data_IF_057759982256
#
_entry.id   IF_057759982256
#
_cell.length_a   1.000
_cell.length_b   1.000
_cell.length_c   1.000
_cell.angle_alpha   90.00
_cell.angle_beta   90.00
_cell.angle_gamma   90.00
#
_symmetry.space_group_name_H-M   'P 1'
#
loop_
_entity.id
_entity.type
_entity.pdbx_description
1 polymer ?
#
# COMPACT_ATOMS: atom_id res chain seq x y z
N UNK A 1 1.29 -10.69 -30.18
CA UNK A 1 1.51 -11.90 -28.72
C UNK A 1 0.89 -13.19 -28.75
N UNK A 2 2.17 -14.00 -28.94
CA UNK A 2 1.30 -15.81 -28.87
C UNK A 2 0.76 -15.71 -27.75
N UNK A 3 -0.17 -17.06 -27.38
CA UNK A 3 -0.67 -16.96 -25.91
C UNK A 3 1.04 -17.80 -24.72
N UNK A 4 2.14 -17.88 -25.94
CA UNK A 4 3.06 -18.23 -24.76
C UNK A 4 3.60 -17.18 -24.22
N UNK A 5 3.87 -15.85 -25.16
CA UNK A 5 4.30 -14.74 -24.64
C UNK A 5 3.44 -14.14 -23.41
N UNK A 6 2.10 -13.74 -23.57
CA UNK A 6 1.32 -13.93 -22.07
C UNK A 6 1.34 -14.03 -21.11
N UNK A 7 1.59 -15.79 -21.04
CA UNK A 7 1.87 -16.37 -20.34
C UNK A 7 3.13 -16.11 -19.39
N UNK A 8 4.20 -15.98 -20.24
CA UNK A 8 5.55 -15.22 -19.79
C UNK A 8 5.43 -14.32 -19.19
N UNK A 9 5.10 -13.00 -19.40
CA UNK A 9 4.89 -12.40 -19.04
C UNK A 9 3.99 -11.99 -17.52
N UNK A 10 2.85 -12.34 -17.67
CA UNK A 10 2.49 -13.16 -16.50
C UNK A 10 3.11 -13.26 -15.42
N UNK A 11 3.59 -14.57 -15.60
CA UNK A 11 4.43 -15.32 -14.52
C UNK A 11 5.47 -14.22 -14.30
N UNK A 12 6.10 -13.83 -14.86
CA UNK A 12 7.54 -13.33 -14.35
C UNK A 12 6.87 -11.97 -13.84
N UNK A 13 5.80 -10.94 -13.91
CA UNK A 13 4.92 -10.36 -13.41
C UNK A 13 4.61 -10.41 -11.77
N UNK A 14 4.15 -12.07 -12.20
CA UNK A 14 3.89 -12.56 -10.56
C UNK A 14 4.87 -12.71 -9.40
N UNK A 15 5.93 -13.64 -10.04
CA UNK A 15 7.18 -13.65 -9.52
C UNK A 15 8.13 -12.25 -9.08
N UNK A 16 7.73 -11.31 -9.85
CA UNK A 16 8.97 -9.59 -9.68
C UNK A 16 7.68 -9.50 -8.50
N UNK A 17 6.56 -9.13 -8.32
CA UNK A 17 5.54 -8.96 -7.33
C UNK A 17 5.81 -9.60 -6.42
N UNK A 18 6.15 -10.87 -6.02
CA UNK A 18 6.25 -11.97 -4.96
C UNK A 18 7.67 -11.50 -4.61
N UNK A 19 8.99 -11.55 -5.18
CA UNK A 19 9.85 -11.45 -4.68
C UNK A 19 9.74 -9.78 -4.12
N UNK A 20 9.73 -8.88 -4.98
CA UNK A 20 9.08 -7.47 -4.14
C UNK A 20 8.85 -8.00 -2.79
N UNK A 21 7.30 -8.24 -2.57
CA UNK A 21 6.83 -8.30 -1.55
C UNK A 21 7.19 -9.03 0.03
N UNK A 22 8.12 -9.97 -0.50
CA UNK A 22 9.20 -10.36 0.38
C UNK A 22 10.27 -9.57 1.05
N UNK A 23 11.16 -8.66 0.00
CA UNK A 23 12.18 -8.49 0.29
C UNK A 23 11.89 -7.10 0.65
N UNK A 24 10.73 -6.45 0.94
CA UNK A 24 10.11 -5.14 1.03
C UNK A 24 9.26 -4.62 2.36
N UNK A 25 9.20 -6.42 2.55
CA UNK A 25 8.07 -6.76 3.85
C UNK A 25 8.55 -6.05 5.58
N UNK A 26 9.73 -5.71 5.37
CA UNK A 26 10.37 -5.06 6.52
C UNK A 26 9.83 -3.74 6.77
N UNK A 27 10.04 -3.04 5.67
CA UNK A 27 9.61 -1.43 5.14
C UNK A 27 8.41 -1.49 5.27
N UNK A 28 7.34 -2.46 4.95
CA UNK A 28 5.58 -2.63 5.18
C UNK A 28 5.78 -2.81 6.46
N UNK A 29 6.06 -3.36 7.15
CA UNK A 29 5.64 -3.57 8.54
C UNK A 29 6.31 -2.35 9.11
N UNK A 30 7.37 -1.71 8.83
CA UNK A 30 7.65 -0.53 9.53
C UNK A 30 6.75 0.65 9.26
N UNK A 31 6.28 0.72 8.22
CA UNK A 31 5.85 2.04 7.71
C UNK A 31 3.81 1.42 8.34
N UNK A 32 3.36 0.36 8.24
CA UNK A 32 2.23 -0.44 8.80
C UNK A 32 2.05 0.32 10.60
N UNK A 33 3.37 -0.09 11.58
CA UNK A 33 3.56 0.16 12.69
C UNK A 33 3.40 1.72 13.01
N UNK A 34 4.12 2.93 12.34
CA UNK A 34 4.18 3.99 12.22
C UNK A 34 2.80 4.43 11.88
N UNK A 35 1.87 3.93 11.11
CA UNK A 35 0.82 4.64 10.83
C UNK A 35 -0.66 4.14 11.99
N UNK A 36 -0.05 3.36 13.11
CA UNK A 36 -1.02 2.75 14.06
C UNK A 36 -0.73 3.44 14.96
N UNK A 37 -2.33 3.43 15.68
CA UNK A 37 -2.23 4.50 17.47
C UNK A 37 -1.10 3.78 18.28
N UNK A 38 -0.99 2.42 18.27
CA UNK A 38 -0.47 1.72 19.55
C UNK A 38 1.00 2.41 19.43
N UNK A 39 1.60 2.42 18.63
CA UNK A 39 3.28 3.17 18.05
C UNK A 39 3.18 3.75 18.78
N UNK A 40 2.71 5.05 19.25
CA UNK A 40 2.83 5.98 19.86
C UNK A 40 2.63 5.77 21.53
N UNK A 41 1.92 4.78 22.16
CA UNK A 41 1.49 4.37 23.33
C UNK A 41 3.08 3.75 24.00
N UNK A 42 3.01 2.44 22.95
CA UNK A 42 4.69 1.55 23.09
C UNK A 42 5.83 2.09 23.30
N UNK A 43 6.37 3.20 22.45
CA UNK A 43 7.28 4.49 22.56
C UNK A 43 6.84 5.46 23.41
N UNK A 44 5.84 5.84 24.22
CA UNK A 44 5.48 6.60 25.35
C UNK A 44 5.96 5.80 26.81
N UNK A 45 5.78 5.05 26.87
CA UNK A 45 6.17 3.87 27.55
C UNK A 45 7.97 3.41 28.04
N UNK A 46 8.13 3.63 27.00
CA UNK A 46 9.72 3.19 26.82
C UNK A 46 10.44 4.81 27.81
N UNK A 47 9.98 5.79 27.11
CA UNK A 47 10.69 7.21 27.88
C UNK A 47 10.20 7.30 29.44
N UNK A 48 9.15 6.62 30.02
CA UNK A 48 8.75 6.18 31.11
C UNK A 48 9.77 5.67 32.05
N UNK A 49 9.73 4.73 31.23
CA UNK A 49 10.95 3.36 31.91
C UNK A 49 12.52 3.89 32.45
N UNK A 50 13.19 4.93 31.24
CA UNK A 50 14.37 5.28 31.11
C UNK A 50 14.41 6.70 32.25
N UNK A 51 13.80 7.15 33.02
CA UNK A 51 13.98 8.75 33.61
C UNK A 51 13.72 8.28 34.77
N UNK A 52 14.40 7.72 35.99
CA UNK A 52 14.46 7.89 36.90
C UNK A 52 15.02 9.32 37.52
N UNK A 53 14.17 9.84 38.14
CA UNK A 53 14.40 11.33 38.82
C UNK A 53 13.91 12.88 38.22
N UNK A 54 12.91 13.09 38.75
CA UNK A 54 12.34 14.51 38.34
C UNK A 54 11.89 14.76 37.01
N UNK A 55 10.84 14.75 36.87
CA UNK A 55 10.39 15.89 35.65
C UNK A 55 8.97 15.77 35.22
N UNK A 56 9.04 17.18 35.12
CA UNK A 56 7.22 18.05 34.18
C UNK A 56 6.82 17.12 33.59
N UNK A 57 5.43 17.03 33.67
CA UNK A 57 4.64 16.51 32.58
C UNK A 57 4.52 16.78 31.51
N UNK A 58 4.90 16.98 30.39
CA UNK A 58 5.10 16.77 28.68
C UNK A 58 5.50 15.69 27.67
N UNK A 59 4.86 15.02 28.14
CA UNK A 59 4.63 13.77 27.06
C UNK A 59 4.77 14.76 25.96
N UNK A 60 5.99 14.92 25.46
CA UNK A 60 6.11 15.51 23.68
C UNK A 60 6.03 14.22 23.14
N UNK A 61 4.66 14.52 22.37
CA UNK A 61 4.37 13.27 21.10
C UNK A 61 5.10 13.39 19.92
N UNK A 62 6.44 13.12 20.32
CA UNK A 62 7.16 12.95 18.78
C UNK A 62 6.90 11.88 18.72
N UNK A 63 6.62 11.74 17.17
CA UNK A 63 6.32 10.65 16.77
C UNK A 63 7.89 9.98 16.40
N UNK A 64 8.13 9.17 16.35
CA UNK A 64 9.45 8.32 16.63
C UNK A 64 9.75 8.24 14.83
N UNK A 65 11.04 8.04 14.09
CA UNK A 65 11.40 8.15 13.00
C UNK A 65 11.26 6.87 12.39
N UNK A 66 11.57 6.57 11.28
CA UNK A 66 11.33 4.88 11.22
C UNK A 66 12.43 4.24 11.71
N UNK A 67 13.75 4.61 11.67
CA UNK A 67 14.67 3.78 12.08
C UNK A 67 14.86 3.20 13.42
N UNK A 68 13.93 4.88 14.22
CA UNK A 68 13.77 3.94 15.80
C UNK A 68 12.47 3.15 15.83
N UNK A 69 11.81 3.41 14.82
CA UNK A 69 10.54 2.49 15.05
C UNK A 69 11.42 0.78 14.45
N UNK A 70 11.74 0.74 13.60
CA UNK A 70 12.49 -0.64 13.07
C UNK A 70 13.84 -0.81 14.34
N UNK A 71 14.54 -0.10 14.92
CA UNK A 71 15.63 -0.67 16.08
C UNK A 71 13.94 -1.10 17.11
N UNK A 72 13.66 -0.55 17.63
CA UNK A 72 12.31 -0.98 18.70
C UNK A 72 12.19 -2.25 18.11
N UNK A 73 11.38 -2.40 17.11
CA UNK A 73 11.13 -3.78 16.85
C UNK A 73 11.79 -5.13 16.55
N UNK A 74 13.38 -4.76 16.03
CA UNK A 74 14.41 -5.77 16.26
C UNK A 74 14.78 -6.04 17.38
N UNK A 75 14.91 -5.17 18.37
CA UNK A 75 15.44 -5.24 19.88
C UNK A 75 14.36 -6.19 20.83
N UNK A 76 12.74 -5.43 20.86
CA UNK A 76 11.80 -6.04 21.40
C UNK A 76 11.05 -7.65 20.95
N UNK A 77 10.41 -7.42 20.02
CA UNK A 77 10.12 -8.63 18.92
C UNK A 77 10.94 -9.66 18.01
N UNK A 78 12.10 -9.11 17.63
CA UNK A 78 12.94 -9.85 16.92
C UNK A 78 13.24 -9.88 15.19
N UNK A 79 14.31 -9.97 14.61
CA UNK A 79 14.22 -10.05 13.44
C UNK A 79 12.87 -10.79 12.46
N UNK A 80 12.30 -11.87 13.16
CA UNK A 80 11.17 -12.69 12.34
C UNK A 80 9.75 -11.77 12.41
N UNK A 81 9.68 -10.71 13.16
CA UNK A 81 8.71 -9.61 13.13
C UNK A 81 8.20 -8.89 12.38
N UNK A 82 9.20 -8.74 11.25
CA UNK A 82 9.57 -7.54 10.42
C UNK A 82 8.77 -8.63 9.36
N UNK A 83 8.35 -9.57 9.25
CA UNK A 83 7.65 -10.57 8.15
C UNK A 83 6.37 -10.79 8.48
N UNK A 84 5.76 -10.30 9.89
CA UNK A 84 4.46 -10.52 10.01
C UNK A 84 3.58 -9.87 8.71
N UNK A 85 2.41 -10.79 8.30
CA UNK A 85 1.37 -10.34 7.46
C UNK A 85 1.57 -10.78 6.03
N UNK A 86 3.00 -11.09 6.01
CA UNK A 86 3.89 -12.11 4.73
C UNK A 86 3.06 -13.11 3.91
N UNK A 87 2.67 -14.15 4.80
CA UNK A 87 1.67 -15.00 4.41
C UNK A 87 0.04 -14.67 3.92
N UNK A 88 -0.71 -13.91 4.61
CA UNK A 88 -1.64 -13.43 3.96
C UNK A 88 -1.67 -12.39 2.67
N UNK A 89 -0.68 -11.77 2.46
CA UNK A 89 0.23 -11.32 1.40
C UNK A 89 0.18 -11.89 0.08
N UNK A 90 0.55 -12.99 0.43
CA UNK A 90 1.14 -13.87 -0.83
C UNK A 90 0.04 -14.59 -1.15
N UNK A 91 -0.86 -15.13 -0.28
CA UNK A 91 -2.16 -15.75 -0.67
C UNK A 91 -3.52 -14.81 -1.20
N UNK A 92 -2.99 -13.48 -0.95
CA UNK A 92 -3.91 -12.61 -1.78
C UNK A 92 -3.47 -11.93 -3.28
N UNK A 93 -2.43 -12.10 -3.25
CA UNK A 93 -1.78 -11.32 -4.40
C UNK A 93 -2.64 -11.61 -5.71
N UNK A 94 -2.61 -12.94 -6.02
CA UNK A 94 -3.28 -13.74 -7.12
C UNK A 94 -4.59 -13.70 -7.02
N UNK A 95 -5.64 -13.71 -6.10
CA UNK A 95 -7.12 -13.68 -6.19
C UNK A 95 -7.08 -12.33 -6.45
N UNK A 96 -6.70 -11.80 -5.71
CA UNK A 96 -6.82 -9.98 -5.99
C UNK A 96 -6.87 -9.35 -7.39
N UNK A 97 -5.76 -9.97 -8.11
CA UNK A 97 -6.12 -10.02 -9.74
C UNK A 97 -6.38 -10.70 -10.55
N UNK A 98 -6.89 -12.30 -9.93
CA UNK A 98 -7.85 -12.72 -11.02
C UNK A 98 -9.23 -11.88 -10.88
N UNK A 99 -9.56 -11.70 -9.82
CA UNK A 99 -10.67 -11.09 -9.50
C UNK A 99 -11.12 -9.79 -10.15
N UNK A 100 -9.78 -9.22 -9.97
CA UNK A 100 -9.86 -8.08 -10.84
C UNK A 100 -10.05 -7.67 -12.52
N UNK A 101 -9.24 -8.79 -12.67
CA UNK A 101 -9.57 -8.97 -14.43
C UNK A 101 -10.97 -9.97 -14.61
N UNK A 102 -11.36 -10.67 -14.13
CA UNK A 102 -12.55 -11.22 -14.03
C UNK A 102 -13.63 -10.25 -14.27
N UNK A 103 -13.45 -9.43 -13.04
CA UNK A 103 -14.10 -8.19 -12.85
C UNK A 103 -14.65 -7.32 -14.42
N UNK A 104 -13.53 -6.44 -14.89
CA UNK A 104 -12.72 -6.09 -15.64
C UNK A 104 -13.19 -6.56 -16.75
N UNK A 105 -13.32 -7.77 -17.29
CA UNK A 105 -13.33 -7.93 -18.64
C UNK A 105 -14.98 -8.10 -19.03
N UNK A 106 -15.70 -8.99 -17.50
CA UNK A 106 -17.59 -9.27 -17.77
C UNK A 106 -17.75 -7.48 -17.57
N UNK A 107 -17.59 -6.74 -16.73
CA UNK A 107 -17.87 -5.14 -17.16
C UNK A 107 -17.62 -4.83 -18.63
N UNK A 108 -16.21 -4.85 -19.22
CA UNK A 108 -16.40 -4.15 -20.53
C UNK A 108 -17.29 -4.89 -21.54
N UNK A 109 -17.27 -6.56 -21.64
CA UNK A 109 -18.19 -6.98 -22.37
C UNK A 109 -19.90 -6.29 -22.32
N UNK A 110 -20.30 -6.54 -20.87
CA UNK A 110 -21.43 -5.83 -21.16
C UNK A 110 -21.55 -4.42 -21.79
N UNK A 111 -20.43 -3.41 -21.59
CA UNK A 111 -20.73 -1.84 -21.76
C UNK A 111 -20.60 -2.13 -23.06
N UNK A 112 -19.53 -2.71 -23.81
CA UNK A 112 -19.67 -2.55 -24.97
C UNK A 112 -20.52 -2.73 -26.21
N UNK A 113 -21.68 -3.54 -25.76
CA UNK A 113 -22.93 -3.47 -25.72
C UNK A 113 -23.66 -1.95 -25.42
N UNK A 114 -23.64 -1.41 -24.78
CA UNK A 114 -24.18 0.10 -24.60
C UNK A 114 -23.99 1.49 -24.86
N UNK A 115 -21.98 1.09 -24.94
CA UNK A 115 -21.46 2.27 -25.43
C UNK A 115 -20.68 1.82 -26.80
N UNK A 116 -20.14 2.70 -27.30
CA UNK A 116 -19.14 2.76 -28.71
C UNK A 116 -17.90 1.99 -28.07
N UNK A 117 -17.30 0.81 -28.48
CA UNK A 117 -17.23 -0.17 -28.46
C UNK A 117 -15.60 0.13 -28.15
N UNK A 118 -14.44 -0.43 -26.84
CA UNK A 118 -13.50 0.28 -26.65
C UNK A 118 -13.40 1.68 -26.31
N UNK A 119 -14.39 2.20 -26.06
CA UNK A 119 -14.07 4.10 -25.94
C UNK A 119 -13.65 3.77 -24.38
N UNK A 120 -13.01 5.08 -24.27
CA UNK A 120 -12.51 5.65 -23.00
C UNK A 120 -12.88 5.35 -21.77
N UNK A 121 -14.51 5.50 -22.18
CA UNK A 121 -15.35 5.75 -20.99
C UNK A 121 -16.22 3.95 -20.65
N UNK A 122 -15.83 3.17 -21.13
CA UNK A 122 -16.32 1.57 -20.80
C UNK A 122 -14.93 1.16 -20.13
N UNK A 123 -13.22 1.51 -20.52
CA UNK A 123 -12.34 1.14 -19.83
C UNK A 123 -12.25 1.87 -18.88
N UNK A 124 -12.73 3.05 -18.18
CA UNK A 124 -12.57 4.18 -17.06
C UNK A 124 -14.04 3.06 -16.45
N UNK A 125 -15.11 2.79 -16.84
CA UNK A 125 -15.99 2.07 -16.00
C UNK A 125 -15.93 0.65 -15.55
N UNK A 126 -15.33 0.25 -16.53
CA UNK A 126 -15.09 -1.17 -16.00
C UNK A 126 -13.69 -1.20 -15.21
N UNK A 127 -12.78 -0.19 -14.65
CA UNK A 127 -11.70 -0.41 -14.16
C UNK A 127 -11.89 0.30 -12.99
N UNK A 128 -13.00 1.20 -12.81
CA UNK A 128 -13.52 1.06 -11.79
C UNK A 128 -14.10 0.40 -10.91
N UNK A 129 -15.56 -0.52 -11.39
CA UNK A 129 -16.40 -1.03 -10.96
C UNK A 129 -14.97 -2.79 -10.98
N UNK A 130 -14.40 -2.89 -11.81
CA UNK A 130 -13.34 -4.03 -11.21
C UNK A 130 -12.56 -3.72 -9.88
N UNK A 131 -11.99 -2.33 -9.67
CA UNK A 131 -11.64 -2.30 -8.48
C UNK A 131 -12.39 -2.25 -7.29
N UNK A 132 -13.30 -1.94 -7.13
CA UNK A 132 -14.35 -2.09 -6.19
C UNK A 132 -14.86 -2.88 -5.80
N UNK A 133 -14.97 -3.90 -6.69
CA UNK A 133 -15.42 -5.61 -6.75
C UNK A 133 -14.25 -6.46 -6.01
N UNK A 134 -12.77 -6.30 -6.56
CA UNK A 134 -11.56 -6.65 -5.96
C UNK A 134 -11.37 -6.47 -5.35
N UNK A 135 -11.37 -4.75 -4.56
CA UNK A 135 -11.01 -4.50 -2.91
C UNK A 135 -12.18 -4.93 -2.29
N UNK A 136 -13.47 -5.11 -2.21
CA UNK A 136 -14.62 -5.70 -1.59
C UNK A 136 -14.13 -7.26 -1.27
N UNK A 137 -14.20 -7.53 -2.28
CA UNK A 137 -13.89 -9.50 -2.39
C UNK A 137 -12.18 -9.31 -1.16
N UNK A 138 -11.63 -8.95 -1.50
CA UNK A 138 -10.29 -9.32 -0.61
C UNK A 138 -10.13 -8.56 0.40
N UNK A 139 -10.95 -8.14 0.60
CA UNK A 139 -11.06 -7.04 2.04
C UNK A 139 -10.43 -8.08 3.34
N UNK A 140 -11.06 -9.01 3.58
CA UNK A 140 -10.80 -10.28 4.57
C UNK A 140 -9.34 -10.15 4.99
N UNK A 141 -8.56 -10.33 3.87
CA UNK A 141 -7.40 -10.75 3.32
C UNK A 141 -6.40 -9.67 3.78
N UNK A 142 -6.74 -8.26 3.45
CA UNK A 142 -6.03 -7.29 3.99
C UNK A 142 -6.08 -7.14 5.22
N UNK A 143 -7.12 -7.30 5.99
CA UNK A 143 -7.84 -7.02 7.36
C UNK A 143 -6.68 -7.49 8.30
N UNK A 144 -6.77 -9.23 7.83
CA UNK A 144 -5.50 -10.09 8.58
C UNK A 144 -4.05 -9.77 8.41
N UNK A 145 -3.62 -9.37 6.95
CA UNK A 145 -2.35 -8.59 6.77
C UNK A 145 -2.04 -7.68 8.13
N UNK A 146 -2.83 -6.64 7.86
CA UNK A 146 -2.82 -5.04 8.63
C UNK A 146 -2.67 -5.53 10.23
N UNK A 147 -3.99 -6.48 10.53
CA UNK A 147 -4.17 -6.44 12.04
C UNK A 147 -2.91 -7.51 12.13
N UNK A 148 -2.32 -8.70 11.67
CA UNK A 148 -1.24 -9.70 11.81
C UNK A 148 0.07 -8.29 12.06
N UNK A 149 0.00 -7.49 11.18
CA UNK A 149 1.57 -6.08 10.83
C UNK A 149 1.36 -5.10 12.50
N UNK A 150 0.54 -5.41 12.94
CA UNK A 150 -0.12 -4.51 13.90
C UNK A 150 -0.26 -5.49 15.43
N UNK A 151 0.21 -6.68 15.13
CA UNK A 151 0.53 -7.19 16.42
C UNK A 151 1.57 -6.94 17.02
N UNK A 152 2.14 -6.60 17.83
CA UNK A 152 3.32 -5.68 19.01
C UNK A 152 3.25 -6.91 20.09
N UNK A 153 4.19 -7.88 19.58
CA UNK A 153 4.15 -8.34 20.88
C UNK A 153 6.02 -8.92 21.74
N UNK A 154 6.06 -8.97 22.52
CA UNK A 154 7.61 -8.87 23.19
C UNK A 154 8.08 -10.37 22.93
N UNK A 155 9.50 -10.29 22.84
CA UNK A 155 10.24 -11.49 22.55
C UNK A 155 9.69 -12.71 23.32
N UNK A 156 9.30 -13.73 22.90
CA UNK A 156 9.44 -14.65 23.75
C UNK A 156 7.55 -15.49 23.85
N UNK A 157 7.09 -14.19 23.83
CA UNK A 157 5.31 -14.64 23.59
C UNK A 157 4.89 -14.95 22.05
N UNK A 158 3.95 -15.80 22.24
CA UNK A 158 3.63 -16.18 20.36
C UNK A 158 3.11 -15.99 19.88
N UNK A 159 3.81 -15.40 18.18
CA UNK A 159 3.05 -14.50 17.71
C UNK A 159 1.65 -15.29 17.39
N UNK A 160 0.82 -14.42 16.97
CA UNK A 160 -0.49 -14.53 16.72
C UNK A 160 -0.69 -15.28 15.45
N UNK A 161 -0.90 -16.37 14.72
CA UNK A 161 -0.89 -16.49 13.68
C UNK A 161 -2.51 -16.02 12.83
N UNK A 162 -2.43 -16.29 11.46
CA UNK A 162 -3.07 -15.52 10.75
C UNK A 162 -4.41 -16.21 11.04
N UNK A 163 -4.76 -17.70 11.34
CA UNK A 163 -6.17 -18.64 11.61
C UNK A 163 -6.59 -18.08 12.89
N UNK A 164 -5.42 -17.73 14.17
CA UNK A 164 -6.14 -17.33 14.74
C UNK A 164 -6.57 -15.86 14.99
N UNK A 165 -6.08 -15.38 14.30
CA UNK A 165 -6.59 -13.86 13.69
C UNK A 165 -8.45 -13.80 13.14
N UNK A 166 -8.30 -14.27 12.00
CA UNK A 166 -9.25 -15.09 11.47
C UNK A 166 -10.17 -15.22 12.55
N UNK A 167 -10.43 -16.12 13.36
CA UNK A 167 -10.73 -16.70 14.35
C UNK A 167 -11.42 -15.90 15.67
N UNK A 168 -10.40 -14.59 16.28
CA UNK A 168 -10.81 -13.33 17.02
C UNK A 168 -11.49 -13.25 16.39
N UNK A 169 -11.38 -12.27 15.12
CA UNK A 169 -12.04 -11.40 14.18
C UNK A 169 -13.27 -11.96 14.29
N UNK A 170 -14.06 -13.19 14.05
CA UNK A 170 -15.29 -13.41 13.59
C UNK A 170 -15.75 -13.37 15.58
N UNK A 171 -15.11 -13.79 16.23
CA UNK A 171 -15.77 -14.00 17.34
C UNK A 171 -15.92 -12.69 18.64
N UNK A 172 -15.09 -12.02 18.19
CA UNK A 172 -15.29 -10.83 18.47
C UNK A 172 -16.33 -9.24 18.03
N UNK A 173 -16.40 -9.65 16.18
CA UNK A 173 -16.97 -8.37 15.54
C UNK A 173 -17.43 -8.97 14.46
N UNK A 174 -17.89 -10.74 14.37
CA UNK A 174 -17.97 -11.72 12.90
C UNK A 174 -18.19 -10.94 11.92
N UNK A 175 -18.84 -11.52 10.78
CA UNK A 175 -18.51 -11.02 9.28
C UNK A 175 -18.35 -9.54 9.10
N UNK A 176 -18.59 -8.98 9.60
CA UNK A 176 -18.56 -7.53 9.32
C UNK A 176 -17.21 -6.68 10.17
N UNK A 177 -16.77 -7.17 10.96
CA UNK A 177 -15.14 -7.40 11.15
C UNK A 177 -14.44 -7.13 10.02
N UNK A 178 -14.90 -8.31 9.11
CA UNK A 178 -13.44 -8.35 7.90
C UNK A 178 -13.68 -7.66 7.15
N UNK A 179 -14.67 -6.51 7.33
CA UNK A 179 -14.67 -4.98 6.10
C UNK A 179 -14.70 -3.49 6.60
N UNK A 180 -14.07 -3.74 7.97
CA UNK A 180 -13.23 -2.81 8.73
C UNK A 180 -12.49 -2.12 7.63
N UNK A 181 -12.33 -0.82 7.51
CA UNK A 181 -11.26 -0.34 7.15
C UNK A 181 -11.34 -0.13 5.29
N UNK A 182 -12.32 -0.69 4.72
CA UNK A 182 -13.26 -0.82 3.77
C UNK A 182 -13.91 0.86 2.80
N UNK A 183 -14.22 1.94 3.69
CA UNK A 183 -14.34 2.71 2.89
C UNK A 183 -12.91 3.65 2.94
N UNK A 184 -12.03 3.66 3.38
CA UNK A 184 -10.69 4.12 3.61
C UNK A 184 -9.91 3.22 2.04
N UNK A 185 -10.09 2.20 1.80
CA UNK A 185 -9.34 1.85 0.77
C UNK A 185 -10.34 1.77 -0.15
N UNK A 186 -11.86 2.80 -0.56
CA UNK A 186 -12.22 3.13 -1.67
C UNK A 186 -11.20 4.83 -1.52
N UNK A 187 -11.63 5.35 -0.66
CA UNK A 187 -10.73 6.32 -1.04
C UNK A 187 -8.99 6.90 -1.63
N UNK A 188 -8.76 5.52 -1.27
CA UNK A 188 -7.48 4.97 -2.51
C UNK A 188 -7.80 4.95 -3.66
N UNK A 189 -8.77 4.87 -3.81
CA UNK A 189 -9.30 4.96 -5.57
C UNK A 189 -8.41 6.46 -5.70
N UNK A 190 -9.20 7.61 -5.25
CA UNK A 190 -8.83 9.17 -5.44
C UNK A 190 -7.14 9.10 -5.87
N UNK A 191 -6.16 8.49 -4.99
CA UNK A 191 -4.90 8.40 -5.06
C UNK A 191 -4.57 7.80 -6.91
N UNK A 192 -5.23 7.13 -7.24
CA UNK A 192 -4.41 6.66 -8.74
C UNK A 192 -4.98 7.84 -10.24
N UNK A 193 -6.72 8.21 -9.37
CA UNK A 193 -7.10 9.72 -10.01
C UNK A 193 -6.02 10.94 -10.03
N UNK A 194 -5.61 11.35 -9.17
CA UNK A 194 -4.71 12.44 -9.03
C UNK A 194 -3.65 11.87 -9.02
N UNK A 195 -3.14 10.63 -9.48
CA UNK A 195 -1.63 10.12 -10.08
C UNK A 195 -1.60 10.46 -11.51
N UNK A 196 -2.94 10.00 -12.33
CA UNK A 196 -3.60 10.10 -13.44
C UNK A 196 -3.09 11.50 -13.85
N UNK A 197 -3.97 12.22 -13.51
CA UNK A 197 -4.20 13.83 -13.84
C UNK A 197 -3.19 14.23 -13.52
N UNK A 198 -2.18 14.36 -12.69
CA UNK A 198 -0.60 15.54 -12.65
C UNK A 198 0.17 14.29 -13.64
N UNK A 199 0.06 13.28 -13.99
CA UNK A 199 0.86 12.31 -14.85
C UNK A 199 0.84 12.34 -15.72
N UNK A 200 -0.31 13.05 -16.59
CA UNK A 200 -0.85 13.49 -18.04
C UNK A 200 -0.35 14.93 -18.50
N UNK A 201 -0.71 15.50 -17.31
CA UNK A 201 -0.26 16.89 -17.46
C UNK A 201 1.28 17.27 -17.40
N UNK A 202 2.11 16.31 -16.83
CA UNK A 202 3.09 16.78 -16.85
C UNK A 202 4.11 16.12 -18.07
N UNK A 203 3.18 14.74 -18.46
CA UNK A 203 3.52 14.05 -19.82
C UNK A 203 3.20 15.09 -21.31
N UNK A 204 2.18 15.95 -21.00
CA UNK A 204 1.55 17.16 -22.38
C UNK A 204 2.79 17.73 -22.27
N UNK A 205 3.00 18.30 -21.41
CA UNK A 205 4.46 19.57 -21.24
C UNK A 205 5.80 19.30 -21.71
N UNK A 206 5.89 18.07 -21.39
CA UNK A 206 7.09 17.27 -22.19
C UNK A 206 6.88 16.73 -23.49
N UNK A 207 5.83 16.88 -23.80
CA UNK A 207 5.55 16.46 -25.59
C UNK A 207 5.26 17.66 -26.06
N UNK A 208 4.71 18.73 -25.57
CA UNK A 208 4.85 19.98 -26.08
C UNK A 208 6.01 20.69 -26.33
N UNK A 209 7.21 20.69 -25.08
CA UNK A 209 8.19 20.90 -25.15
C UNK A 209 9.44 20.72 -26.50
N UNK A 210 9.37 18.92 -26.72
CA UNK A 210 9.85 18.54 -27.80
C UNK A 210 9.12 18.44 -29.06
N UNK A 211 7.91 19.51 -29.47
CA UNK A 211 7.35 19.37 -30.92
C UNK A 211 8.33 20.66 -31.05
N UNK A 212 8.93 21.50 -30.32
CA UNK A 212 9.90 22.71 -30.34
C UNK A 212 11.36 22.15 -30.48
N UNK A 213 11.86 21.07 -30.44
CA UNK A 213 13.38 21.11 -30.43
C UNK A 213 13.63 19.92 -31.84
N UNK A 214 14.63 20.21 -32.66
CA UNK A 214 14.54 19.41 -34.13
C UNK A 214 15.30 18.32 -34.13
N UNK A 215 16.54 17.73 -32.96
CA UNK A 215 17.42 16.35 -33.36
C UNK A 215 16.61 15.20 -33.17
N UNK A 216 16.91 13.88 -33.30
CA UNK A 216 15.98 12.78 -33.67
C UNK A 216 16.94 11.97 -32.78
N UNK A 217 18.05 11.89 -32.50
CA UNK A 217 18.66 10.26 -32.01
C UNK A 217 19.38 10.92 -31.05
N UNK A 218 18.90 11.67 -29.98
CA UNK A 218 19.29 11.74 -28.44
C UNK A 218 17.56 12.10 -27.74
N UNK A 219 17.02 11.27 -28.90
CA UNK A 219 15.28 11.54 -28.06
C UNK A 219 14.92 10.62 -27.32
N UNK A 220 15.40 9.39 -28.05
CA UNK A 220 14.78 7.97 -27.09
C UNK A 220 15.38 8.17 -25.70
N UNK A 221 16.34 7.89 -25.54
CA UNK A 221 16.84 7.76 -23.91
C UNK A 221 16.47 8.86 -22.80
N UNK A 222 16.15 9.71 -23.56
CA UNK A 222 15.92 11.23 -22.64
C UNK A 222 14.81 11.10 -22.75
N UNK A 223 13.61 10.47 -23.68
CA UNK A 223 12.68 10.68 -23.17
C UNK A 223 12.37 9.41 -22.20
N UNK A 224 12.53 8.86 -21.99
CA UNK A 224 12.14 7.63 -21.17
C UNK A 224 12.52 7.67 -19.93
N UNK A 225 13.68 8.56 -19.66
CA UNK A 225 13.98 9.23 -18.35
C UNK A 225 13.18 10.52 -17.72
N UNK A 226 13.04 11.44 -19.01
CA UNK A 226 11.87 12.36 -18.78
C UNK A 226 10.29 11.66 -18.62
N UNK A 227 9.55 10.61 -18.91
CA UNK A 227 9.14 9.77 -18.55
C UNK A 227 9.04 9.27 -17.55
N UNK A 228 10.11 8.52 -17.12
CA UNK A 228 10.47 8.16 -15.67
C UNK A 228 10.24 8.77 -14.57
N UNK A 229 10.76 10.29 -14.82
CA UNK A 229 10.62 11.26 -13.68
C UNK A 229 9.40 12.23 -13.69
N UNK A 230 8.45 12.33 -14.91
CA UNK A 230 6.82 12.29 -14.41
C UNK A 230 6.47 11.39 -13.61
N UNK A 231 6.65 10.11 -14.17
CA UNK A 231 5.55 9.43 -13.16
C UNK A 231 6.47 9.34 -11.70
N UNK A 232 7.76 9.72 -11.26
CA UNK A 232 7.73 9.61 -10.07
C UNK A 232 7.06 10.81 -9.40
N UNK A 233 7.59 11.61 -10.09
CA UNK A 233 7.30 13.50 -9.44
C UNK A 233 5.89 12.97 -8.85
N UNK A 234 4.86 12.36 -10.38
CA UNK A 234 3.34 12.66 -9.93
C UNK A 234 2.93 11.87 -8.78
N UNK A 235 3.45 10.52 -8.80
CA UNK A 235 3.38 8.90 -7.99
C UNK A 235 3.45 9.98 -6.64
N UNK A 236 4.94 10.72 -6.53
CA UNK A 236 5.17 11.09 -5.03
C UNK A 236 3.67 12.18 -4.89
N UNK A 237 3.70 13.17 -5.54
CA UNK A 237 2.67 14.10 -5.07
C UNK A 237 1.45 13.80 -4.78
N UNK A 238 1.04 12.90 -5.86
CA UNK A 238 -0.61 12.20 -5.58
C UNK A 238 -0.30 11.05 -4.01
N UNK A 239 0.61 10.32 -4.16
CA UNK A 239 1.03 9.48 -2.80
C UNK A 239 1.22 10.51 -1.49
N UNK A 240 2.01 11.68 -1.72
CA UNK A 240 1.57 12.43 -0.42
C UNK A 240 0.30 13.12 -0.27
N UNK A 241 -0.60 14.05 -1.25
CA UNK A 241 -1.67 14.46 -1.27
C UNK A 241 -3.09 13.56 -0.52
N UNK A 242 -2.88 12.06 -1.02
CA UNK A 242 -3.94 11.17 -0.51
C UNK A 242 -3.56 10.16 0.42
N UNK A 243 -2.40 10.48 1.04
CA UNK A 243 -1.87 9.80 2.46
C UNK A 243 -2.81 9.49 3.34
N UNK A 244 -3.32 10.45 4.33
CA UNK A 244 -4.50 10.57 5.01
C UNK A 244 -5.72 9.79 4.95
N UNK A 245 -5.55 8.64 3.76
CA UNK A 245 -6.58 7.75 3.55
C UNK A 245 -5.77 6.21 4.06
N UNK A 246 -4.56 6.30 4.06
CA UNK A 246 -3.79 4.76 4.12
C UNK A 246 -3.43 4.87 5.90
N UNK A 247 -3.28 6.68 6.58
CA UNK A 247 -3.18 6.11 7.77
C UNK A 247 -4.74 5.75 8.36
N UNK A 248 -5.80 6.60 8.20
CA UNK A 248 -7.36 6.28 8.34
C UNK A 248 -7.38 4.96 8.13
N UNK A 249 -7.11 4.01 6.86
CA UNK A 249 -7.25 2.53 6.95
C UNK A 249 -6.61 1.95 7.45
N UNK A 250 -5.31 1.96 8.21
CA UNK A 250 -4.39 1.11 8.94
C UNK A 250 -5.17 1.47 10.76
N UNK A 251 -5.97 3.00 11.17
CA UNK A 251 -6.34 3.15 11.90
C UNK A 251 -7.64 2.45 12.28
N UNK A 252 -8.64 2.16 11.15
CA UNK A 252 -9.82 1.66 11.04
C UNK A 252 -9.75 0.19 10.96
N UNK A 253 -8.63 -0.72 10.63
CA UNK A 253 -8.04 -1.63 10.83
C UNK A 253 -7.67 -2.54 12.12
N UNK A 254 -7.41 -1.69 12.79
CA UNK A 254 -6.65 -1.93 14.17
C UNK A 254 -8.07 -2.56 14.95
N UNK A 255 -7.36 -3.17 15.85
CA UNK A 255 -8.41 -4.22 16.85
C UNK A 255 -8.85 -3.13 18.28
N UNK A 256 -9.92 -3.10 18.28
CA UNK A 256 -10.92 -2.49 19.33
C UNK A 256 -12.21 -1.63 18.65
N UNK A 257 -12.76 -0.59 19.27
CA UNK A 257 -13.79 0.14 19.05
C UNK A 257 -13.72 1.37 18.82
N UNK A 258 -12.91 2.02 18.87
CA UNK A 258 -12.22 3.55 18.77
C UNK A 258 -12.39 3.97 17.29
N UNK A 259 -12.68 3.33 16.45
CA UNK A 259 -12.31 3.89 15.15
C UNK A 259 -13.45 3.29 14.47
N UNK A 260 -14.68 3.68 13.74
CA UNK A 260 -15.44 3.11 13.30
C UNK A 260 -15.93 3.80 11.65
N UNK A 261 -15.36 4.76 11.60
CA UNK A 261 -15.99 5.80 10.30
C UNK A 261 -14.53 6.29 9.88
N UNK A 262 -14.29 6.70 8.21
CA UNK A 262 -13.49 7.09 7.69
C UNK A 262 -13.82 8.86 8.27
N UNK A 263 -14.51 9.46 8.14
CA UNK A 263 -14.65 11.19 8.52
C UNK A 263 -14.53 11.15 10.05
N UNK A 264 -15.24 10.29 10.66
CA UNK A 264 -14.74 10.10 12.43
C UNK A 264 -13.01 9.49 12.42
N UNK A 265 -12.47 9.00 11.84
CA UNK A 265 -11.68 8.79 12.14
C UNK A 265 -10.56 9.54 11.76
N UNK A 266 -10.75 10.36 10.52
CA UNK A 266 -9.94 11.12 10.40
C UNK A 266 -10.13 12.50 11.14
N UNK A 267 -11.21 13.03 11.72
CA UNK A 267 -11.79 13.91 12.84
C UNK A 267 -11.12 13.28 14.36
N UNK A 268 -10.99 12.30 14.93
CA UNK A 268 -10.18 11.94 16.07
C UNK A 268 -8.62 11.86 16.19
N UNK A 269 -8.57 11.63 14.90
CA UNK A 269 -6.63 11.58 14.44
C UNK A 269 -6.18 12.94 14.33
N UNK A 270 -6.88 14.19 14.08
CA UNK A 270 -6.44 15.59 13.97
C UNK A 270 -6.73 16.18 15.24
N UNK A 271 -7.84 15.78 16.02
CA UNK A 271 -7.84 16.17 16.87
C UNK A 271 -7.25 15.79 18.53
N UNK A 272 -7.15 14.67 18.71
CA UNK A 272 -5.86 13.67 19.14
C UNK A 272 -4.43 13.80 19.08
N UNK A 273 -4.41 13.42 18.05
CA UNK A 273 -2.56 13.61 17.44
C UNK A 273 -2.32 14.56 17.11
N UNK A 274 -3.02 15.62 16.02
CA UNK A 274 -2.55 16.60 15.53
C UNK A 274 -2.65 16.28 14.07
N UNK A 275 -2.11 16.95 12.60
CA UNK A 275 -2.04 16.93 11.58
C UNK A 275 -0.70 15.94 10.92
N UNK A 276 0.00 16.56 12.03
CA UNK A 276 1.00 15.53 11.71
C UNK A 276 1.00 14.30 11.73
N UNK A 277 0.17 13.52 12.58
CA UNK A 277 -0.43 11.81 12.84
C UNK A 277 -0.73 11.66 11.35
N UNK A 278 -1.38 12.48 10.93
CA UNK A 278 -2.08 12.11 9.21
C UNK A 278 -0.98 11.47 8.11
N UNK A 279 0.69 11.67 8.27
CA UNK A 279 1.49 11.52 7.40
C UNK A 279 2.52 10.71 8.32
N UNK A 280 2.03 10.12 9.36
CA UNK A 280 2.79 8.77 9.80
C UNK A 280 3.45 7.77 8.39
N UNK A 281 4.37 7.09 8.87
CA UNK A 281 4.95 6.74 7.93
C UNK A 281 5.19 6.79 6.42
N UNK A 282 5.52 8.02 6.20
CA UNK A 282 5.21 8.64 5.10
C UNK A 282 6.33 8.34 4.19
N UNK A 283 7.39 8.78 4.77
CA UNK A 283 8.64 8.84 4.49
C UNK A 283 8.88 6.95 4.51
N UNK A 284 8.85 6.24 4.58
CA UNK A 284 8.92 4.76 5.06
C UNK A 284 7.86 4.29 3.65
N UNK A 285 6.80 5.05 3.14
CA UNK A 285 6.03 4.49 2.37
C UNK A 285 6.86 4.92 0.88
N UNK A 286 7.61 5.92 0.81
CA UNK A 286 8.36 6.71 0.06
C UNK A 286 9.40 5.59 -0.09
N UNK A 287 10.28 6.07 0.76
CA UNK A 287 11.48 5.15 0.49
C UNK A 287 11.19 3.83 0.25
N UNK A 288 10.39 2.67 0.23
CA UNK A 288 9.76 1.38 -0.15
C UNK A 288 9.71 0.91 -1.79
N UNK A 289 9.16 2.62 -2.43
CA UNK A 289 8.89 1.90 -3.43
C UNK A 289 9.50 1.99 -4.05
N UNK A 290 11.16 2.69 -4.50
CA UNK A 290 12.20 2.75 -4.93
C UNK A 290 12.31 0.91 -5.64
N UNK A 291 13.18 0.45 -4.09
CA UNK A 291 13.14 -0.90 -4.16
C UNK A 291 12.30 -2.07 -4.50
N UNK A 292 11.20 -1.66 -4.17
CA UNK A 292 10.11 -2.22 -4.53
C UNK A 292 9.77 -2.59 -6.35
N UNK A 293 10.15 -1.23 -7.17
CA UNK A 293 9.99 -1.20 -8.27
C UNK A 293 11.53 -1.83 -8.72
N UNK A 294 12.40 -1.66 -7.79
CA UNK A 294 14.09 -2.31 -8.63
C UNK A 294 13.83 -3.41 -8.72
N UNK A 295 13.00 -4.53 -7.48
CA UNK A 295 13.61 -5.81 -7.70
C UNK A 295 12.40 -6.10 -8.57
N UNK A 296 11.43 -5.38 -8.61
CA UNK A 296 10.15 -6.01 -9.55
C UNK A 296 10.68 -5.76 -11.10
N UNK A 297 11.04 -5.09 -11.52
CA UNK A 297 11.61 -5.30 -12.68
C UNK A 297 12.93 -5.66 -13.39
N UNK A 298 13.83 -6.25 -11.92
CA UNK A 298 14.96 -6.94 -11.93
C UNK A 298 14.69 -8.64 -12.50
N UNK A 299 13.84 -8.44 -11.41
CA UNK A 299 12.73 -10.21 -11.58
C UNK A 299 12.23 -10.65 -12.39
N UNK A 300 11.03 -9.44 -13.20
CA UNK A 300 10.47 -9.79 -14.37
C UNK A 300 11.97 -9.76 -15.84
N UNK A 301 12.76 -8.83 -15.69
CA UNK A 301 13.64 -9.26 -16.72
C UNK A 301 14.19 -10.68 -16.28
N UNK A 302 14.80 -10.88 -15.13
CA UNK A 302 15.44 -12.33 -15.19
C UNK A 302 14.36 -13.46 -15.79
N UNK A 303 13.42 -13.68 -15.33
CA UNK A 303 12.14 -14.27 -15.73
C UNK A 303 11.89 -14.58 -16.67
N UNK A 304 11.92 -13.56 -17.35
CA UNK A 304 11.52 -13.31 -19.02
C UNK A 304 12.53 -13.70 -19.67
N UNK A 305 14.20 -13.60 -18.99
CA UNK A 305 15.46 -14.03 -19.92
C UNK A 305 15.30 -15.30 -20.11
N UNK A 306 15.26 -16.36 -18.80
CA UNK A 306 14.91 -17.65 -18.65
C UNK A 306 14.25 -18.59 -18.99
N UNK A 307 12.88 -17.81 -19.64
CA UNK A 307 11.95 -18.68 -20.25
C UNK A 307 11.92 -18.15 -21.61
N UNK A 308 12.36 -17.31 -22.43
CA UNK A 308 12.59 -17.15 -23.79
C UNK A 308 13.60 -17.26 -23.77
N UNK A 309 14.87 -17.25 -23.36
CA UNK A 309 16.24 -18.19 -23.73
C UNK A 309 16.08 -19.91 -23.73
#
# INVERSE_FOLDING_TARGET
>A
MSQRDTLVHLFAGGCGGTVGAILTCPLEVVKTRLQSSSVTLYISEVHLNTVNGASVNRVARVSPGPLHCLKVILQKEGPRSLFRGLGPTLVGVAPSRAIYFAAYSSCKERLNHVFAADSTQVHMISAGAAGFTAITATNPIWLIKTRLQLDARNRGERSMSALECIRKVYKTDGMKGFYRGMSASYAGISETVIHFVIYESIKRKLLEQKIADEDESVKEASDFVGLMLAAATSKTCATSLAYPHEVVRTRLREEGTKYRAFFQTLSLIVKEEGYGALYRGLTTHLVRQIPNTAIMMSTYEVVVYLLNG
#
